data_IF_769496519682
#
_entry.id   IF_769496519682
#
_cell.length_a   1.000
_cell.length_b   1.000
_cell.length_c   1.000
_cell.angle_alpha   90.00
_cell.angle_beta   90.00
_cell.angle_gamma   90.00
#
_symmetry.space_group_name_H-M   'P 1'
#
loop_
_entity.id
_entity.type
_entity.pdbx_description
1 polymer ?
#
# COMPACT_ATOMS: atom_id res chain seq x y z
N UNK A 1 -27.53 -25.20 58.84
CA UNK A 1 -26.64 -26.44 58.33
C UNK A 1 -26.79 -25.50 57.13
N UNK A 2 -26.37 -24.21 56.41
CA UNK A 2 -25.26 -23.79 54.77
C UNK A 2 -23.86 -24.20 54.64
N UNK A 3 -23.65 -25.20 53.82
CA UNK A 3 -22.52 -25.28 53.36
C UNK A 3 -22.07 -24.61 52.08
N UNK A 4 -20.79 -23.31 51.94
CA UNK A 4 -20.71 -22.94 50.83
C UNK A 4 -19.22 -23.52 50.45
N UNK A 5 -19.72 -23.48 49.01
CA UNK A 5 -18.97 -23.88 47.93
C UNK A 5 -17.36 -22.87 48.27
N UNK A 6 -16.32 -23.63 48.20
CA UNK A 6 -14.81 -22.51 47.80
C UNK A 6 -14.44 -22.93 46.23
N UNK A 7 -14.17 -22.01 45.44
CA UNK A 7 -14.05 -21.01 44.51
C UNK A 7 -12.75 -19.88 44.48
N UNK A 8 -11.72 -20.40 44.21
CA UNK A 8 -10.48 -19.71 44.90
C UNK A 8 -10.69 -19.18 43.35
N UNK A 9 -11.00 -17.82 42.82
CA UNK A 9 -10.34 -17.59 41.43
C UNK A 9 -9.95 -16.42 42.17
N UNK A 10 -8.30 -15.76 41.79
CA UNK A 10 -7.88 -14.70 42.51
C UNK A 10 -7.87 -14.08 41.69
N UNK A 11 -8.19 -12.59 41.72
CA UNK A 11 -8.38 -11.36 40.69
C UNK A 11 -7.02 -10.74 40.81
N UNK A 12 -6.15 -11.15 39.76
CA UNK A 12 -4.79 -9.80 39.71
C UNK A 12 -5.05 -8.60 39.51
N UNK A 13 -5.00 -8.06 40.59
CA UNK A 13 -5.11 -6.85 40.79
C UNK A 13 -3.50 -6.12 40.62
N UNK A 14 -3.00 -5.59 39.03
CA UNK A 14 -1.61 -4.98 39.16
C UNK A 14 -1.88 -3.80 40.16
N UNK A 15 -0.72 -3.35 41.25
CA UNK A 15 -0.77 -2.40 41.54
C UNK A 15 -0.35 -1.26 40.83
N UNK A 16 -1.00 -0.12 40.94
CA UNK A 16 -0.86 1.03 40.23
C UNK A 16 0.14 1.61 40.96
N UNK A 17 1.86 1.49 40.85
CA UNK A 17 2.83 2.51 40.77
C UNK A 17 2.46 3.86 39.65
N UNK A 18 2.10 4.56 39.75
CA UNK A 18 1.72 5.88 38.71
C UNK A 18 3.38 6.04 39.13
N UNK A 19 4.26 5.93 37.53
CA UNK A 19 5.28 6.38 36.94
C UNK A 19 5.11 8.14 36.53
N UNK A 20 6.19 8.84 36.73
CA UNK A 20 6.09 10.38 36.47
C UNK A 20 5.59 10.31 34.24
N UNK A 21 5.11 11.71 34.65
CA UNK A 21 4.56 11.81 33.30
C UNK A 21 6.10 12.54 32.30
N UNK A 22 6.42 11.57 31.21
CA UNK A 22 7.37 11.14 30.75
C UNK A 22 7.07 10.48 29.55
N UNK A 23 6.74 11.55 28.06
CA UNK A 23 6.87 11.17 26.61
C UNK A 23 7.86 9.57 26.47
N UNK A 24 7.47 8.87 26.43
CA UNK A 24 7.82 7.18 25.89
C UNK A 24 8.38 7.20 24.80
N UNK A 25 9.92 7.48 24.61
CA UNK A 25 10.92 7.40 23.64
C UNK A 25 11.12 6.38 23.37
N UNK A 26 11.00 5.96 21.97
CA UNK A 26 11.39 4.50 21.67
C UNK A 26 12.56 4.62 20.19
N UNK A 27 13.33 4.09 20.18
CA UNK A 27 14.32 4.02 18.86
C UNK A 27 14.46 2.56 18.32
N UNK A 28 14.05 2.60 17.24
CA UNK A 28 13.99 1.41 16.21
C UNK A 28 14.99 1.26 15.34
N UNK A 29 16.02 0.01 15.13
CA UNK A 29 16.33 -0.59 13.67
C UNK A 29 15.55 -1.31 13.22
N UNK A 30 15.41 -1.56 11.56
CA UNK A 30 14.55 -2.42 10.75
C UNK A 30 15.26 -2.31 9.86
N UNK A 31 14.66 -3.88 9.33
CA UNK A 31 15.36 -4.40 7.92
C UNK A 31 14.26 -4.59 7.33
N UNK A 32 14.26 -4.18 6.09
CA UNK A 32 13.32 -4.94 4.95
C UNK A 32 13.97 -5.72 3.79
N UNK A 33 13.22 -6.70 3.53
CA UNK A 33 14.03 -7.83 2.46
C UNK A 33 13.14 -8.84 1.96
N UNK A 34 12.46 -8.65 1.91
CA UNK A 34 11.33 -9.53 1.43
C UNK A 34 11.05 -9.92 -0.18
N UNK A 35 11.06 -8.84 -1.10
CA UNK A 35 11.34 -9.18 -2.38
C UNK A 35 12.60 -8.29 -2.86
N UNK A 36 12.91 -7.41 -3.71
CA UNK A 36 14.12 -6.77 -4.03
C UNK A 36 14.25 -5.73 -3.79
N UNK A 37 13.89 -5.33 -3.09
CA UNK A 37 14.50 -3.91 -2.26
C UNK A 37 15.04 -4.10 -0.66
N UNK A 38 16.13 -3.67 -0.91
CA UNK A 38 17.53 -4.11 0.60
C UNK A 38 17.07 -3.05 1.01
N UNK A 39 15.79 -2.20 2.40
CA UNK A 39 16.61 -1.69 3.16
C UNK A 39 16.94 -1.27 4.60
N UNK A 40 17.04 -0.37 5.22
CA UNK A 40 17.34 -0.67 6.44
C UNK A 40 17.08 0.97 6.92
N UNK A 41 16.47 1.26 7.86
CA UNK A 41 15.82 2.51 8.77
C UNK A 41 15.73 2.36 10.15
N UNK A 42 16.52 3.50 10.84
CA UNK A 42 16.39 4.21 12.14
C UNK A 42 15.34 5.28 12.52
N UNK A 43 14.17 4.48 13.06
CA UNK A 43 13.01 5.09 13.28
C UNK A 43 13.27 5.23 14.88
N UNK A 44 12.97 6.83 15.06
CA UNK A 44 12.75 7.43 16.73
C UNK A 44 11.30 8.07 16.49
N UNK A 45 10.47 7.14 17.91
CA UNK A 45 8.99 8.04 17.75
C UNK A 45 9.05 8.58 19.40
N UNK A 46 8.24 9.37 19.35
CA UNK A 46 7.96 9.92 20.77
C UNK A 46 6.17 10.64 20.87
N UNK A 47 5.97 10.07 21.98
CA UNK A 47 4.56 10.23 22.12
C UNK A 47 4.07 11.51 23.38
N UNK A 48 3.33 12.35 22.62
CA UNK A 48 3.10 13.38 23.61
C UNK A 48 1.70 13.43 24.42
N UNK A 49 1.65 13.78 25.49
CA UNK A 49 0.20 13.40 25.85
C UNK A 49 -0.80 14.76 26.02
N UNK A 50 -0.37 15.98 25.87
CA UNK A 50 -1.21 16.99 25.21
C UNK A 50 -0.24 17.71 24.35
N UNK A 51 -0.74 17.82 23.23
CA UNK A 51 -1.65 16.69 22.65
C UNK A 51 -1.30 15.83 22.26
N UNK A 52 -2.01 14.65 22.53
CA UNK A 52 -2.55 13.43 22.64
C UNK A 52 -1.95 13.10 20.71
N UNK A 53 -0.78 12.92 20.70
CA UNK A 53 0.06 12.93 19.10
C UNK A 53 1.58 12.21 19.22
N UNK A 54 1.82 11.15 17.90
CA UNK A 54 2.98 10.24 18.70
C UNK A 54 3.50 10.80 17.14
N UNK A 55 4.94 11.53 17.46
CA UNK A 55 6.01 11.61 16.38
C UNK A 55 6.78 10.96 16.07
N UNK A 56 6.93 11.05 14.65
CA UNK A 56 8.34 10.63 14.26
C UNK A 56 9.05 11.16 13.54
N UNK A 57 10.56 10.96 13.62
CA UNK A 57 11.75 11.14 12.95
C UNK A 57 12.44 9.98 12.24
N UNK A 58 13.28 10.05 11.35
CA UNK A 58 13.69 8.87 10.92
C UNK A 58 15.20 9.59 10.73
N UNK A 59 16.28 8.67 11.19
CA UNK A 59 17.67 9.52 11.76
C UNK A 59 18.45 8.64 10.52
N UNK A 60 17.94 7.20 9.88
CA UNK A 60 18.47 6.82 9.05
C UNK A 60 17.63 6.00 8.02
N UNK A 61 17.39 6.25 6.79
CA UNK A 61 16.46 5.44 5.80
C UNK A 61 17.03 5.46 4.34
N UNK A 62 17.32 4.12 3.88
CA UNK A 62 17.94 4.17 2.70
C UNK A 62 17.69 2.55 2.29
N UNK A 63 17.85 2.31 0.85
CA UNK A 63 17.40 1.19 -0.21
C UNK A 63 18.22 1.19 -1.56
N UNK A 64 18.64 -0.19 -1.06
CA UNK A 64 19.49 -0.41 -2.60
C UNK A 64 18.10 -1.30 -3.37
N UNK A 65 17.75 -1.56 -4.38
CA UNK A 65 16.80 -1.92 -5.21
C UNK A 65 18.21 -2.98 -6.16
N UNK A 66 17.34 -4.34 -6.33
CA UNK A 66 18.17 -5.05 -7.18
C UNK A 66 18.11 -5.04 -8.39
N UNK A 67 19.40 -4.93 -9.43
CA UNK A 67 19.05 -4.60 -11.06
C UNK A 67 18.53 -6.10 -11.63
N UNK A 68 17.34 -6.03 -12.09
CA UNK A 68 16.46 -7.09 -12.49
C UNK A 68 15.95 -7.18 -14.17
N UNK A 69 17.23 -6.03 -14.84
CA UNK A 69 16.76 -5.90 -15.82
C UNK A 69 17.10 -6.98 -17.18
N UNK A 70 17.94 -7.96 -16.99
CA UNK A 70 17.82 -8.90 -17.85
C UNK A 70 16.95 -9.99 -17.73
N UNK A 71 15.52 -10.14 -16.41
CA UNK A 71 15.11 -10.92 -16.33
C UNK A 71 13.57 -10.20 -16.23
N UNK A 72 13.43 -9.13 -16.96
CA UNK A 72 11.84 -8.22 -17.22
C UNK A 72 10.83 -8.58 -15.79
N UNK A 73 11.84 -8.52 -14.84
CA UNK A 73 10.98 -8.71 -13.45
C UNK A 73 11.53 -8.93 -12.57
N UNK A 74 11.29 -8.95 -11.32
CA UNK A 74 11.85 -9.87 -9.98
C UNK A 74 12.36 -11.16 -10.00
N UNK A 75 13.62 -11.27 -10.16
CA UNK A 75 14.60 -12.53 -10.38
C UNK A 75 15.11 -12.91 -8.66
N UNK A 76 14.37 -14.20 -8.15
CA UNK A 76 14.94 -14.39 -6.67
C UNK A 76 16.46 -14.37 -6.20
N UNK A 77 16.68 -14.94 -7.26
CA UNK A 77 18.57 -15.01 -6.99
C UNK A 77 18.80 -14.04 -6.62
N UNK A 78 19.03 -12.93 -7.87
CA UNK A 78 19.46 -11.45 -8.30
C UNK A 78 19.28 -10.77 -7.15
N UNK A 79 17.69 -11.07 -6.63
CA UNK A 79 17.18 -10.39 -5.37
C UNK A 79 18.20 -11.09 -3.95
N UNK A 80 18.27 -12.03 -3.98
CA UNK A 80 19.16 -12.38 -3.01
C UNK A 80 20.77 -12.17 -2.80
N UNK A 81 21.39 -12.33 -4.28
CA UNK A 81 22.94 -11.64 -4.01
C UNK A 81 22.92 -10.40 -3.71
N UNK A 82 21.92 -9.47 -4.52
CA UNK A 82 22.06 -8.10 -3.75
C UNK A 82 21.59 -7.72 -1.88
N UNK A 83 20.38 -8.73 -1.43
CA UNK A 83 20.25 -8.42 0.13
C UNK A 83 21.65 -8.94 0.79
N UNK A 84 22.11 -9.87 -0.27
CA UNK A 84 24.01 -10.54 0.58
C UNK A 84 24.76 -9.42 0.56
N UNK A 85 25.11 -8.96 -0.84
CA UNK A 85 25.84 -7.72 -0.67
C UNK A 85 25.96 -6.69 -0.11
N UNK A 86 24.54 -5.98 0.07
CA UNK A 86 24.69 -4.79 0.37
C UNK A 86 23.91 -4.51 1.82
N UNK A 87 22.98 -5.85 2.42
CA UNK A 87 22.34 -5.08 3.67
C UNK A 87 23.49 -5.38 5.00
N UNK A 88 24.61 -5.90 5.13
CA UNK A 88 25.65 -5.41 6.37
C UNK A 88 26.13 -3.91 6.02
N UNK A 89 26.46 -3.58 5.00
CA UNK A 89 26.58 -2.16 4.69
C UNK A 89 25.92 -0.97 4.99
N UNK A 90 24.66 -1.25 5.11
CA UNK A 90 23.45 -0.51 5.09
C UNK A 90 23.26 -0.64 6.48
N UNK A 91 23.36 -1.76 7.24
CA UNK A 91 23.15 -1.84 8.67
C UNK A 91 24.63 -1.18 9.24
N UNK A 92 25.60 -1.06 8.88
CA UNK A 92 26.66 -0.82 9.60
C UNK A 92 26.18 1.19 9.28
N UNK A 93 25.96 1.63 8.27
CA UNK A 93 25.60 3.27 8.25
C UNK A 93 24.94 3.36 9.15
N UNK A 94 23.77 2.14 9.41
CA UNK A 94 22.54 2.28 10.31
C UNK A 94 22.91 2.85 11.65
N UNK A 95 23.32 2.25 12.13
CA UNK A 95 24.13 2.01 13.48
C UNK A 95 25.24 3.41 13.81
N UNK A 96 25.93 4.04 12.72
CA UNK A 96 26.54 4.84 12.96
C UNK A 96 25.21 6.23 13.80
N UNK A 97 24.19 6.32 13.08
CA UNK A 97 23.08 7.22 13.09
C UNK A 97 21.96 6.42 13.89
N UNK A 98 22.25 5.61 15.01
CA UNK A 98 21.44 5.52 15.93
C UNK A 98 21.95 6.65 16.87
N UNK A 99 20.37 7.37 17.37
CA UNK A 99 20.55 8.74 18.22
C UNK A 99 21.10 7.76 19.87
N UNK A 100 21.53 8.70 20.52
CA UNK A 100 22.03 8.82 21.83
C UNK A 100 23.46 7.91 22.22
N UNK A 101 23.71 8.13 23.18
CA UNK A 101 25.42 7.66 24.02
C UNK A 101 25.51 6.46 23.43
N UNK A 102 24.46 5.74 23.80
CA UNK A 102 24.84 4.24 23.82
C UNK A 102 24.78 3.73 22.59
N UNK A 103 24.44 4.21 21.80
CA UNK A 103 24.35 4.05 20.44
C UNK A 103 23.63 2.06 19.98
N UNK A 104 22.51 2.04 20.44
CA UNK A 104 21.45 1.37 20.33
C UNK A 104 20.51 1.03 20.31
N UNK A 105 19.81 0.39 19.46
CA UNK A 105 18.25 0.68 19.54
C UNK A 105 17.82 0.28 21.05
N UNK A 106 16.16 0.42 20.95
CA UNK A 106 15.20 0.07 21.74
C UNK A 106 14.89 -1.71 21.60
N UNK A 107 14.44 -1.50 20.15
CA UNK A 107 14.28 -3.31 19.76
C UNK A 107 14.83 -3.33 18.10
N UNK A 108 15.04 -4.43 17.61
CA UNK A 108 15.03 -4.40 16.52
C UNK A 108 13.75 -5.22 15.45
N UNK A 109 13.47 -4.63 14.45
CA UNK A 109 11.89 -4.97 13.61
C UNK A 109 12.90 -5.69 12.55
N UNK A 110 12.13 -6.49 11.96
CA UNK A 110 12.74 -7.29 10.76
C UNK A 110 11.10 -7.53 9.85
N UNK A 111 11.04 -7.79 8.80
CA UNK A 111 10.38 -8.76 7.91
C UNK A 111 10.27 -9.92 8.00
N UNK A 112 9.28 -10.51 8.32
CA UNK A 112 9.13 -11.81 9.25
C UNK A 112 8.77 -12.76 7.66
N UNK A 113 7.57 -11.93 7.17
CA UNK A 113 7.25 -12.79 5.93
C UNK A 113 5.35 -11.83 5.42
N UNK A 114 4.74 -11.74 4.61
CA UNK A 114 5.21 -13.00 3.28
C UNK A 114 6.45 -12.65 3.16
N UNK A 115 7.09 -13.50 1.52
CA UNK A 115 7.89 -13.15 1.02
C UNK A 115 8.65 -13.88 0.48
N UNK A 116 10.28 -14.09 -0.86
CA UNK A 116 10.91 -14.71 -1.02
C UNK A 116 11.52 -15.44 0.25
N UNK A 117 11.35 -16.75 0.78
CA UNK A 117 12.02 -17.47 1.81
C UNK A 117 13.49 -17.35 1.62
N UNK A 118 14.10 -17.01 1.20
CA UNK A 118 15.69 -17.54 1.10
C UNK A 118 16.21 -15.51 1.27
N UNK A 119 15.12 -15.21 0.81
CA UNK A 119 15.98 -13.13 0.76
C UNK A 119 15.08 -12.72 2.42
N UNK A 120 14.00 -13.22 3.13
CA UNK A 120 13.55 -13.13 4.02
C UNK A 120 14.63 -13.57 5.32
N UNK A 121 14.86 -14.76 5.13
CA UNK A 121 16.71 -15.19 5.50
C UNK A 121 17.06 -14.23 6.35
N UNK A 122 17.63 -13.65 5.13
CA UNK A 122 18.98 -13.01 5.07
C UNK A 122 19.12 -11.86 5.92
N UNK A 123 17.42 -11.00 6.29
CA UNK A 123 17.15 -9.66 7.05
C UNK A 123 17.01 -10.69 8.07
N UNK A 124 16.30 -11.43 8.58
CA UNK A 124 15.89 -11.82 9.79
C UNK A 124 17.05 -12.49 10.44
N UNK A 125 17.97 -12.97 9.98
CA UNK A 125 19.06 -13.56 10.72
C UNK A 125 20.01 -12.74 11.29
N UNK A 126 20.51 -11.74 10.08
CA UNK A 126 21.24 -10.48 10.37
C UNK A 126 20.26 -9.89 11.57
N UNK A 127 18.80 -9.81 11.70
CA UNK A 127 18.17 -9.02 12.88
C UNK A 127 18.49 -9.54 14.39
N UNK A 128 18.30 -11.07 14.38
CA UNK A 128 18.46 -12.32 15.84
C UNK A 128 20.29 -11.90 15.62
N UNK A 129 21.10 -12.04 14.50
CA UNK A 129 22.55 -11.47 15.34
C UNK A 129 22.78 -10.14 15.91
N UNK A 130 22.20 -9.19 15.18
CA UNK A 130 22.13 -7.59 16.27
C UNK A 130 21.43 -7.67 17.16
N UNK A 131 20.13 -8.24 17.42
CA UNK A 131 19.66 -8.77 18.75
C UNK A 131 20.08 -9.25 19.63
N UNK A 132 21.05 -10.50 19.63
CA UNK A 132 22.16 -10.83 20.55
C UNK A 132 23.32 -10.80 20.65
N UNK A 133 23.90 -9.56 19.82
CA UNK A 133 25.16 -8.83 20.05
C UNK A 133 25.20 -7.69 20.90
N UNK A 134 23.89 -7.62 20.75
CA UNK A 134 23.94 -6.18 21.94
C UNK A 134 23.61 -7.11 23.59
N UNK A 135 24.89 -7.50 24.01
CA UNK A 135 24.86 -8.59 25.24
C UNK A 135 24.28 -8.01 26.50
N UNK A 136 24.99 -6.53 26.41
CA UNK A 136 24.20 -6.08 27.63
C UNK A 136 22.71 -5.74 28.41
N UNK A 137 21.85 -5.72 27.33
CA UNK A 137 20.47 -5.53 27.55
C UNK A 137 19.29 -6.68 26.61
N UNK A 138 19.59 -7.54 26.20
CA UNK A 138 19.48 -9.06 25.14
C UNK A 138 18.22 -7.73 24.87
N UNK A 139 18.37 -7.12 23.42
CA UNK A 139 17.54 -6.14 22.66
C UNK A 139 16.08 -7.11 22.18
N UNK A 140 15.01 -6.84 22.33
CA UNK A 140 14.02 -7.31 21.92
C UNK A 140 13.76 -7.43 20.35
N UNK A 141 13.45 -8.53 19.45
CA UNK A 141 13.47 -8.81 18.61
C UNK A 141 11.65 -8.44 18.19
N UNK A 142 11.44 -8.20 16.65
CA UNK A 142 9.98 -7.76 16.44
C UNK A 142 9.90 -8.39 14.99
N UNK A 143 9.06 -9.34 15.06
CA UNK A 143 9.15 -9.74 13.20
C UNK A 143 7.86 -9.08 12.78
N UNK A 144 7.75 -8.83 11.30
CA UNK A 144 6.52 -7.43 11.16
C UNK A 144 6.02 -8.52 10.18
N UNK A 145 4.52 -8.72 9.96
CA UNK A 145 4.08 -8.88 8.85
C UNK A 145 4.23 -7.65 7.21
N UNK A 146 4.63 -7.87 6.23
CA UNK A 146 4.95 -7.19 5.00
C UNK A 146 3.72 -6.38 4.56
N UNK A 147 2.74 -6.81 4.35
CA UNK A 147 1.33 -6.66 4.09
C UNK A 147 0.41 -5.62 5.33
N UNK A 148 1.01 -6.24 6.46
CA UNK A 148 0.88 -5.24 7.76
C UNK A 148 1.51 -3.55 8.05
N UNK A 149 2.85 -3.74 7.61
CA UNK A 149 3.51 -2.72 7.23
C UNK A 149 2.73 -1.37 6.75
N UNK A 150 2.29 -2.36 4.99
CA UNK A 150 1.36 -1.32 3.76
C UNK A 150 0.67 -0.99 4.28
N UNK A 151 -0.35 -1.68 4.93
CA UNK A 151 -1.04 -1.16 5.64
C UNK A 151 -1.42 0.00 6.90
N UNK A 152 -0.37 -0.08 7.71
CA UNK A 152 -0.04 0.95 8.94
C UNK A 152 0.74 2.17 8.35
N UNK A 153 1.38 1.97 7.16
CA UNK A 153 1.97 3.34 6.50
C UNK A 153 1.43 4.78 6.53
N UNK A 154 0.22 4.90 6.23
CA UNK A 154 -0.54 6.43 6.25
C UNK A 154 -0.16 6.32 7.86
N UNK A 155 -0.05 5.63 9.01
CA UNK A 155 0.26 6.19 10.45
C UNK A 155 1.21 6.69 10.58
N UNK A 156 2.64 5.88 9.85
CA UNK A 156 3.60 6.69 10.02
C UNK A 156 4.26 7.74 9.46
N UNK A 157 3.42 7.69 8.21
CA UNK A 157 3.26 9.63 7.48
C UNK A 157 3.10 10.90 8.43
N UNK A 158 1.56 10.03 8.88
CA UNK A 158 0.81 11.07 9.95
C UNK A 158 1.79 11.50 10.90
N UNK A 159 2.98 10.83 11.28
CA UNK A 159 3.58 11.11 12.29
C UNK A 159 4.54 11.31 11.74
N UNK A 160 5.40 11.10 10.91
CA UNK A 160 6.61 12.43 10.07
C UNK A 160 5.67 13.36 9.98
N UNK A 161 4.53 13.97 9.51
CA UNK A 161 4.47 15.13 9.23
C UNK A 161 4.00 15.77 10.59
N UNK A 162 3.50 15.06 11.76
CA UNK A 162 3.37 15.92 13.19
C UNK A 162 4.50 16.45 13.64
N UNK A 163 5.67 15.52 13.13
CA UNK A 163 7.00 16.16 13.85
C UNK A 163 7.92 17.30 12.94
N UNK A 164 7.53 17.41 11.83
CA UNK A 164 7.96 18.50 10.94
C UNK A 164 7.12 19.77 10.89
N UNK A 165 5.60 19.41 11.36
CA UNK A 165 4.39 20.48 11.77
C UNK A 165 3.90 19.98 13.04
N UNK A 166 5.09 20.96 14.50
CA UNK A 166 4.02 20.79 15.64
C UNK A 166 2.61 21.84 15.48
N UNK A 167 2.55 22.77 14.93
CA UNK A 167 1.55 23.74 14.75
C UNK A 167 0.21 23.05 13.82
N UNK A 168 0.70 21.93 13.13
CA UNK A 168 -0.58 21.36 12.46
C UNK A 168 -1.60 20.18 13.09
N UNK A 169 -0.93 19.57 14.04
CA UNK A 169 -1.50 18.23 14.59
C UNK A 169 -3.06 18.57 15.25
N UNK A 170 -3.60 19.19 14.27
CA UNK A 170 -5.03 19.17 15.03
C UNK A 170 -6.11 17.74 14.66
N UNK A 171 -6.31 16.96 15.75
CA UNK A 171 -7.54 16.82 15.85
C UNK A 171 -7.49 15.97 17.20
N UNK A 172 -8.24 16.41 18.38
CA UNK A 172 -7.84 16.00 19.77
C UNK A 172 -8.72 14.88 19.42
N UNK A 173 -8.39 13.32 19.88
CA UNK A 173 -9.12 12.37 20.17
C UNK A 173 -9.75 12.28 21.61
N UNK A 174 -10.34 11.81 22.09
CA UNK A 174 -10.31 12.39 23.72
C UNK A 174 -10.38 10.79 23.68
N UNK A 175 -9.46 10.52 25.17
CA UNK A 175 -9.36 9.34 25.72
C UNK A 175 -8.84 7.92 25.11
N UNK A 176 -7.15 7.93 25.30
CA UNK A 176 -6.54 6.93 25.26
C UNK A 176 -5.68 6.44 26.63
N UNK A 177 -5.26 4.94 26.73
CA UNK A 177 -4.68 4.88 27.69
C UNK A 177 -3.21 4.88 27.09
N UNK A 178 -2.51 5.32 27.94
CA UNK A 178 -0.91 5.38 27.69
C UNK A 178 -0.01 5.04 27.09
N UNK A 179 -0.58 3.83 26.23
CA UNK A 179 0.12 1.97 25.76
C UNK A 179 -0.17 2.68 24.22
N UNK A 180 -1.37 2.60 23.96
CA UNK A 180 -1.51 2.96 21.94
C UNK A 180 -0.47 4.42 21.54
N UNK A 181 -0.26 4.19 20.44
CA UNK A 181 0.30 5.19 19.68
C UNK A 181 -1.15 6.27 18.78
N UNK A 182 -1.20 7.34 19.22
CA UNK A 182 -1.61 8.70 18.33
C UNK A 182 -1.35 8.96 17.40
N UNK A 183 -2.04 8.00 16.20
CA UNK A 183 -1.52 8.53 14.87
C UNK A 183 -2.90 8.43 14.15
N UNK A 184 -2.94 9.14 12.85
CA UNK A 184 -3.81 8.45 12.14
C UNK A 184 -3.90 8.08 10.74
N UNK A 185 -4.45 7.41 10.10
CA UNK A 185 -6.07 7.15 10.28
C UNK A 185 -6.29 6.29 11.52
N UNK A 186 -7.08 6.52 12.59
CA UNK A 186 -7.51 5.58 13.69
C UNK A 186 -8.28 4.42 12.77
N UNK A 187 -8.30 3.18 13.72
CA UNK A 187 -8.95 1.95 13.56
C UNK A 187 -10.63 2.14 13.66
N UNK A 188 -11.14 2.01 12.83
CA UNK A 188 -11.66 0.88 11.82
C UNK A 188 -10.89 2.15 10.70
N UNK A 189 -10.42 1.77 9.49
CA UNK A 189 -9.91 2.80 8.49
C UNK A 189 -9.98 0.93 7.02
N UNK A 190 -10.44 1.22 5.80
CA UNK A 190 -9.88 0.95 4.77
C UNK A 190 -8.76 1.17 3.97
N UNK A 191 -8.34 -0.02 3.30
CA UNK A 191 -7.10 0.49 2.47
C UNK A 191 -6.88 -0.15 1.00
N UNK A 192 -6.79 0.70 0.26
CA UNK A 192 -6.49 -0.25 -1.11
C UNK A 192 -4.97 -0.30 -1.14
N UNK A 193 -4.43 -1.59 -1.37
CA UNK A 193 -3.38 -1.58 -1.91
C UNK A 193 -3.07 -1.94 -3.07
N UNK A 194 -2.70 -1.21 -4.09
CA UNK A 194 -2.89 -1.12 -5.70
C UNK A 194 -0.99 -0.73 -5.80
N UNK A 195 -0.30 -1.78 -6.21
CA UNK A 195 0.89 -1.83 -6.61
C UNK A 195 1.37 -3.01 -8.04
N UNK A 196 2.73 -3.03 -8.37
CA UNK A 196 3.13 -3.77 -9.74
C UNK A 196 2.65 -5.19 -9.58
N UNK A 197 2.70 -5.45 -7.80
CA UNK A 197 2.59 -7.25 -7.64
C UNK A 197 1.02 -7.15 -6.40
N UNK A 198 0.55 -6.24 -6.41
CA UNK A 198 -0.58 -6.57 -5.42
C UNK A 198 -1.96 -5.42 -5.66
N UNK A 199 -3.02 -5.90 -5.56
CA UNK A 199 -4.41 -5.33 -5.89
C UNK A 199 -5.05 -5.76 -4.87
N UNK A 200 -5.32 -5.09 -3.77
CA UNK A 200 -6.28 -5.57 -2.40
C UNK A 200 -7.01 -4.54 -1.64
N UNK A 201 -8.05 -4.85 -1.22
CA UNK A 201 -8.86 -3.86 -0.24
C UNK A 201 -8.57 -4.40 1.03
N UNK A 202 -8.08 -3.97 1.70
CA UNK A 202 -7.83 -4.57 3.45
C UNK A 202 -8.62 -3.87 4.19
N UNK A 203 -9.39 -4.33 5.51
CA UNK A 203 -9.76 -3.69 6.35
C UNK A 203 -9.26 -4.09 7.53
N UNK A 204 -8.75 -2.70 8.12
CA UNK A 204 -8.04 -2.25 9.24
C UNK A 204 -9.00 -2.42 10.27
N UNK A 205 -9.74 -3.27 11.20
CA UNK A 205 -10.34 -3.51 12.25
C UNK A 205 -9.69 -2.87 13.45
N UNK A 206 -8.58 -3.09 13.89
CA UNK A 206 -7.70 -2.89 14.80
C UNK A 206 -5.93 -3.62 14.69
N UNK A 207 -5.02 -2.99 15.48
CA UNK A 207 -3.59 -3.47 15.29
C UNK A 207 -3.21 -4.47 15.14
N UNK A 208 -4.22 -5.56 15.06
CA UNK A 208 -3.97 -6.90 15.15
C UNK A 208 -5.06 -7.79 14.03
N UNK A 209 -5.98 -6.97 13.80
CA UNK A 209 -7.13 -7.23 13.35
C UNK A 209 -7.12 -7.10 11.73
N UNK A 210 -6.88 -7.37 10.97
CA UNK A 210 -7.25 -7.13 9.53
C UNK A 210 -7.55 -8.00 8.22
N UNK A 211 -8.39 -7.42 7.47
CA UNK A 211 -9.38 -8.77 6.90
C UNK A 211 -9.37 -8.16 5.63
N UNK A 212 -8.99 -9.32 4.06
CA UNK A 212 -8.85 -8.90 2.98
C UNK A 212 -10.33 -8.92 2.09
N UNK A 213 -11.02 -7.86 1.99
CA UNK A 213 -12.50 -7.71 1.37
C UNK A 213 -12.43 -7.95 0.32
N UNK A 214 -11.21 -7.83 -0.60
CA UNK A 214 -11.30 -7.84 -2.04
C UNK A 214 -9.82 -7.80 -1.96
N UNK A 215 -9.53 -9.01 -3.75
CA UNK A 215 -8.24 -9.18 -3.98
C UNK A 215 -8.63 -9.58 -5.91
N UNK A 216 -7.28 -8.69 -6.47
CA UNK A 216 -7.34 -9.95 -7.73
C UNK A 216 -7.32 -11.11 -7.76
N UNK A 217 -8.05 -11.52 -8.66
CA UNK A 217 -8.23 -13.07 -9.02
C UNK A 217 -7.02 -13.27 -10.41
N UNK A 218 -6.15 -12.43 -10.63
CA UNK A 218 -5.44 -12.71 -11.65
C UNK A 218 -3.80 -11.38 -11.95
N UNK A 219 -3.83 -10.72 -12.69
CA UNK A 219 -2.93 -9.83 -12.44
C UNK A 219 -3.29 -8.69 -12.02
N UNK A 220 -2.17 -8.26 -10.86
CA UNK A 220 -2.09 -6.57 -10.22
C UNK A 220 -2.38 -5.66 -11.29
N UNK A 221 -3.33 -4.34 -10.78
CA UNK A 221 -3.50 -3.42 -11.66
C UNK A 221 -2.11 -2.65 -12.09
N UNK A 222 -0.97 -2.97 -11.49
CA UNK A 222 0.49 -1.66 -11.68
C UNK A 222 0.88 -2.90 -12.80
N UNK A 223 0.87 -3.81 -13.18
CA UNK A 223 1.46 -4.58 -13.87
C UNK A 223 0.14 -4.95 -15.12
N UNK A 224 -0.95 -4.98 -15.10
CA UNK A 224 -2.01 -4.54 -16.08
C UNK A 224 -1.71 -3.05 -16.83
N UNK A 225 -1.42 -2.26 -16.23
CA UNK A 225 -1.02 -0.66 -16.65
C UNK A 225 0.48 -0.69 -17.17
N UNK A 226 1.16 -1.72 -16.31
CA UNK A 226 2.83 -1.19 -17.63
C UNK A 226 2.62 -2.03 -18.27
N UNK A 227 2.00 -2.97 -18.43
CA UNK A 227 1.83 -3.72 -19.89
C UNK A 227 1.06 -3.08 -21.21
N UNK A 228 -0.54 -2.35 -20.49
CA UNK A 228 -0.44 -1.36 -21.48
C UNK A 228 0.19 -0.55 -22.34
N UNK A 229 0.81 0.47 -20.89
CA UNK A 229 1.91 1.45 -21.66
C UNK A 229 2.94 0.94 -22.63
N UNK A 230 3.37 -0.60 -22.62
CA UNK A 230 4.46 -1.18 -23.47
C UNK A 230 3.54 -1.00 -25.24
N UNK A 231 2.44 -1.53 -25.22
CA UNK A 231 1.39 -1.40 -26.01
C UNK A 231 1.34 -0.26 -26.61
N UNK A 232 0.40 0.83 -25.62
CA UNK A 232 -0.04 1.80 -26.29
C UNK A 232 0.88 3.00 -26.65
N UNK A 233 1.91 3.51 -25.57
CA UNK A 233 3.14 4.58 -25.67
C UNK A 233 3.83 3.89 -27.21
N UNK A 234 4.25 5.20 -27.61
CA UNK A 234 5.14 5.79 -28.98
C UNK A 234 6.45 4.69 -28.12
N UNK A 235 7.62 4.24 -29.36
CA UNK A 235 8.70 3.96 -28.69
C UNK A 235 9.44 4.98 -28.92
N UNK A 236 9.51 6.19 -29.16
CA UNK A 236 10.25 7.12 -28.30
C UNK A 236 10.51 7.80 -27.24
N UNK A 237 8.73 7.44 -26.71
CA UNK A 237 8.64 7.83 -25.43
C UNK A 237 9.03 6.84 -24.18
N UNK A 238 9.20 5.41 -24.80
CA UNK A 238 9.67 3.91 -24.11
C UNK A 238 10.94 4.26 -23.50
N UNK A 239 11.64 5.01 -24.90
CA UNK A 239 13.33 4.86 -25.04
C UNK A 239 13.78 5.75 -24.05
N UNK A 240 13.03 6.88 -24.04
CA UNK A 240 13.30 8.01 -23.18
C UNK A 240 13.40 8.07 -21.67
N UNK A 241 12.47 6.93 -21.52
CA UNK A 241 12.28 6.80 -19.93
C UNK A 241 13.25 5.42 -19.47
N UNK A 242 14.41 6.85 -18.53
CA UNK A 242 15.26 6.09 -17.69
C UNK A 242 15.00 4.90 -17.06
N UNK A 243 13.92 4.41 -16.70
CA UNK A 243 13.20 3.82 -15.85
C UNK A 243 11.97 2.33 -16.20
N UNK A 244 12.01 1.94 -14.86
CA UNK A 244 10.83 0.77 -15.37
C UNK A 244 9.56 1.14 -14.60
N UNK A 245 8.97 2.08 -14.55
CA UNK A 245 7.53 2.95 -13.68
C UNK A 245 6.33 3.55 -14.87
N UNK A 246 6.16 2.74 -15.57
CA UNK A 246 5.53 2.36 -17.20
C UNK A 246 4.37 3.31 -17.00
N UNK A 247 3.99 2.72 -15.53
CA UNK A 247 2.60 3.32 -15.50
C UNK A 247 1.95 4.84 -15.20
N UNK A 248 3.25 5.40 -14.26
CA UNK A 248 3.35 7.02 -14.03
C UNK A 248 4.02 7.56 -15.77
N UNK A 249 4.33 7.28 -16.57
CA UNK A 249 4.49 7.24 -17.99
C UNK A 249 2.96 7.26 -18.79
N UNK A 250 2.25 6.57 -18.73
CA UNK A 250 1.04 6.07 -18.84
C UNK A 250 0.17 7.23 -18.80
N UNK A 251 0.13 7.26 -16.98
CA UNK A 251 -0.82 8.98 -16.94
C UNK A 251 0.27 10.37 -17.52
N UNK A 252 1.04 10.04 -17.46
CA UNK A 252 1.57 11.35 -17.92
C UNK A 252 1.61 12.23 -19.56
N UNK A 253 1.29 10.55 -20.20
CA UNK A 253 0.99 10.79 -21.68
C UNK A 253 -0.52 10.90 -22.36
N UNK A 254 -1.27 10.02 -21.18
CA UNK A 254 -2.82 10.60 -21.51
C UNK A 254 -3.47 11.86 -20.98
N UNK A 255 -2.85 12.57 -20.26
CA UNK A 255 -2.86 13.73 -19.45
C UNK A 255 -1.53 14.70 -19.42
N UNK A 256 -1.41 15.51 -20.60
CA UNK A 256 -0.03 15.91 -21.00
C UNK A 256 0.22 17.53 -19.97
N UNK A 257 -1.30 17.86 -19.48
CA UNK A 257 -0.91 19.07 -18.59
C UNK A 257 -0.07 19.05 -17.52
N UNK A 258 0.37 19.79 -17.01
CA UNK A 258 1.06 20.04 -15.92
C UNK A 258 0.58 20.06 -14.70
N UNK A 259 0.52 18.83 -14.13
CA UNK A 259 -0.89 18.62 -12.98
C UNK A 259 0.29 19.02 -12.64
N UNK A 260 -0.13 20.45 -11.49
CA UNK A 260 0.45 20.94 -10.67
C UNK A 260 1.24 20.39 -9.56
N UNK A 261 2.48 20.63 -9.30
CA UNK A 261 3.41 19.72 -8.34
C UNK A 261 2.64 19.91 -6.76
N UNK A 262 1.95 18.96 -6.58
CA UNK A 262 0.97 19.30 -5.14
C UNK A 262 2.39 19.44 -3.93
N UNK A 263 1.78 20.17 -3.55
CA UNK A 263 2.15 19.97 -1.87
C UNK A 263 1.65 19.09 -1.42
N UNK A 264 2.04 18.54 -0.33
CA UNK A 264 1.91 17.23 0.60
C UNK A 264 0.86 17.86 1.21
N UNK A 265 -0.79 17.49 0.85
CA UNK A 265 -1.66 17.49 1.88
C UNK A 265 -2.46 16.10 2.22
N UNK A 266 -2.06 16.13 3.70
CA UNK A 266 -1.88 14.49 3.84
C UNK A 266 -3.14 13.72 3.66
N UNK A 267 -4.76 14.61 3.90
CA UNK A 267 -5.48 14.08 3.71
C UNK A 267 -7.00 15.02 3.35
N UNK A 268 -7.55 14.57 2.96
CA UNK A 268 -9.07 15.46 2.24
C UNK A 268 -10.10 14.50 2.51
N UNK A 269 -11.77 15.08 2.69
CA UNK A 269 -12.63 14.44 2.05
C UNK A 269 -13.20 14.39 1.02
N UNK A 270 -13.63 12.90 0.55
CA UNK A 270 -13.65 12.42 -0.93
C UNK A 270 -14.50 13.65 -1.90
N UNK A 271 -15.21 14.79 -1.10
CA UNK A 271 -15.81 16.13 -1.89
C UNK A 271 -15.17 16.94 -1.98
N UNK A 272 -14.20 17.50 -1.38
CA UNK A 272 -12.86 17.76 -1.22
C UNK A 272 -12.03 18.22 -1.79
N UNK A 273 -11.34 16.72 -2.11
CA UNK A 273 -10.94 16.27 -3.37
C UNK A 273 -11.46 16.66 -4.73
N UNK A 274 -12.78 15.73 -4.83
CA UNK A 274 -13.17 16.24 -6.11
C UNK A 274 -13.29 17.39 -6.35
N UNK A 275 -13.90 18.59 -5.61
CA UNK A 275 -13.92 19.99 -5.73
C UNK A 275 -12.30 20.31 -6.26
N UNK A 276 -11.58 20.36 -5.75
CA UNK A 276 -9.92 20.50 -5.86
C UNK A 276 -9.20 20.50 -7.37
N UNK A 277 -9.44 18.92 -8.23
CA UNK A 277 -9.38 18.21 -8.88
C UNK A 277 -10.45 18.59 -9.94
N UNK A 278 -11.59 19.14 -10.29
CA UNK A 278 -12.69 18.50 -11.01
C UNK A 278 -11.75 19.31 -12.41
N UNK A 279 -11.67 20.57 -12.35
CA UNK A 279 -11.12 21.23 -13.72
C UNK A 279 -9.55 20.40 -14.50
N UNK A 280 -9.35 19.34 -13.94
CA UNK A 280 -7.99 18.51 -14.32
C UNK A 280 -8.34 17.03 -14.92
N UNK A 281 -9.45 16.65 -14.72
CA UNK A 281 -9.79 15.55 -15.95
C UNK A 281 -11.70 15.60 -16.04
N UNK A 282 -10.83 15.27 -17.51
CA UNK A 282 -12.66 15.21 -18.40
C UNK A 282 -13.64 13.75 -17.48
N UNK A 283 -13.86 13.74 -16.89
CA UNK A 283 -14.29 12.40 -15.96
C UNK A 283 -15.99 12.50 -14.89
N UNK A 284 -16.75 12.03 -15.72
CA UNK A 284 -18.02 11.85 -15.23
C UNK A 284 -18.22 10.68 -14.51
N UNK A 285 -18.90 10.23 -13.64
CA UNK A 285 -19.40 9.19 -13.16
C UNK A 285 -20.82 8.67 -13.99
N UNK A 286 -20.75 7.50 -14.12
CA UNK A 286 -22.04 6.85 -14.92
C UNK A 286 -23.24 7.10 -13.57
N UNK A 287 -24.23 7.81 -13.70
CA UNK A 287 -25.44 7.77 -13.12
C UNK A 287 -26.18 6.28 -12.51
N UNK A 288 -26.14 5.49 -13.98
CA UNK A 288 -26.82 3.69 -13.86
C UNK A 288 -25.93 3.56 -14.57
N UNK A 289 -25.98 1.60 -14.35
CA UNK A 289 -25.38 0.62 -15.23
C UNK A 289 -25.51 0.63 -16.83
N UNK A 290 -26.80 1.09 -17.42
CA UNK A 290 -26.97 1.43 -18.63
C UNK A 290 -26.68 2.44 -19.13
N UNK A 291 -26.04 3.55 -18.73
CA UNK A 291 -25.25 5.27 -19.02
C UNK A 291 -23.82 4.22 -18.98
N UNK A 292 -23.14 3.44 -17.89
CA UNK A 292 -22.07 2.64 -17.55
C UNK A 292 -21.69 1.79 -18.76
N UNK A 293 -22.70 1.23 -19.87
CA UNK A 293 -22.04 0.29 -20.70
C UNK A 293 -22.45 0.75 -22.37
N UNK A 294 -22.88 2.17 -22.31
CA UNK A 294 -23.47 3.06 -23.53
C UNK A 294 -22.01 3.75 -23.32
N UNK A 295 -21.36 4.74 -22.70
CA UNK A 295 -20.72 5.75 -22.67
C UNK A 295 -19.30 4.85 -23.24
N UNK A 296 -19.31 3.49 -23.40
CA UNK A 296 -17.74 3.08 -23.27
C UNK A 296 -17.20 2.69 -24.96
N UNK A 297 -18.08 3.13 -25.83
CA UNK A 297 -17.72 3.17 -27.49
C UNK A 297 -17.02 4.96 -27.41
N UNK A 298 -15.92 4.71 -27.95
CA UNK A 298 -15.31 5.94 -28.61
C UNK A 298 -15.57 5.88 -30.22
N UNK A 299 -15.32 7.41 -29.90
CA UNK A 299 -14.76 7.92 -31.73
C UNK A 299 -14.41 7.22 -32.69
N UNK A 300 -13.41 6.06 -31.54
CA UNK A 300 -12.25 5.47 -32.74
C UNK A 300 -13.03 3.67 -33.14
N UNK A 301 -14.37 3.98 -32.32
CA UNK A 301 -15.24 2.35 -32.29
C UNK A 301 -14.84 1.32 -31.64
N UNK A 302 -13.95 1.83 -30.91
CA UNK A 302 -13.69 0.34 -29.76
C UNK A 302 -13.64 0.76 -28.61
N UNK A 303 -13.82 0.35 -27.58
CA UNK A 303 -14.23 0.10 -26.17
C UNK A 303 -13.85 -0.47 -25.26
N UNK A 304 -13.25 0.31 -23.86
CA UNK A 304 -12.68 -0.77 -22.63
C UNK A 304 -13.79 -0.85 -21.78
N UNK A 305 -14.71 -1.93 -21.45
CA UNK A 305 -15.17 -2.25 -20.61
C UNK A 305 -14.89 -2.55 -19.18
N UNK A 306 -15.49 -2.31 -17.87
CA UNK A 306 -14.52 -2.83 -16.78
C UNK A 306 -14.66 -4.36 -16.55
N UNK A 307 -14.10 -4.39 -15.72
CA UNK A 307 -13.39 -5.74 -16.10
C UNK A 307 -14.47 -7.21 -15.44
N UNK A 308 -14.85 -8.28 -15.44
CA UNK A 308 -15.94 -9.01 -15.03
C UNK A 308 -16.95 -8.88 -15.54
N UNK A 309 -17.55 -8.00 -16.72
CA UNK A 309 -18.27 -7.71 -17.49
C UNK A 309 -19.07 -9.16 -18.47
N UNK A 310 -20.01 -9.57 -18.05
CA UNK A 310 -20.56 -10.99 -18.80
C UNK A 310 -20.38 -10.67 -20.54
N UNK A 311 -20.47 -11.47 -21.50
CA UNK A 311 -20.88 -11.25 -23.12
C UNK A 311 -22.34 -10.76 -23.08
N UNK A 312 -22.98 -10.93 -21.81
CA UNK A 312 -24.86 -10.72 -22.09
C UNK A 312 -25.43 -10.26 -21.06
N UNK A 313 -25.16 -9.01 -20.33
CA UNK A 313 -25.80 -7.90 -19.65
C UNK A 313 -25.61 -8.31 -18.34
N UNK A 314 -25.05 -9.69 -17.98
CA UNK A 314 -25.14 -10.07 -16.45
C UNK A 314 -23.43 -9.38 -15.77
N UNK A 315 -23.66 -8.60 -15.06
CA UNK A 315 -22.79 -7.71 -14.37
C UNK A 315 -22.23 -8.85 -12.96
N UNK A 316 -21.37 -9.69 -12.65
CA UNK A 316 -20.50 -10.06 -11.04
C UNK A 316 -20.05 -8.72 -10.51
N UNK A 317 -20.89 -7.51 -11.05
CA UNK A 317 -20.02 -6.39 -10.08
C UNK A 317 -20.98 -6.06 -9.13
N UNK A 318 -21.52 -7.09 -8.50
CA UNK A 318 -22.05 -7.04 -6.74
C UNK A 318 -21.07 -7.67 -6.26
N UNK A 319 -19.28 -8.35 -6.68
CA UNK A 319 -18.77 -9.25 -5.83
C UNK A 319 -17.98 -8.28 -5.35
N UNK A 320 -16.85 -8.59 -4.50
CA UNK A 320 -15.49 -8.12 -3.76
C UNK A 320 -14.41 -8.95 -4.55
N UNK A 321 -15.22 -9.46 -5.92
CA UNK A 321 -13.52 -10.00 -6.74
C UNK A 321 -13.04 -8.72 -8.01
N UNK A 322 -11.58 -8.87 -8.29
CA UNK A 322 -11.29 -8.03 -8.90
C UNK A 322 -10.32 -8.61 -9.74
N UNK A 323 -10.46 -8.23 -11.21
CA UNK A 323 -9.67 -8.72 -12.34
C UNK A 323 -8.95 -7.97 -13.12
N UNK A 324 -8.01 -7.66 -13.65
CA UNK A 324 -7.52 -6.84 -14.51
C UNK A 324 -6.93 -7.03 -16.27
N UNK A 325 -7.03 -8.62 -16.09
CA UNK A 325 -5.69 -9.54 -17.32
C UNK A 325 -6.89 -9.50 -18.76
N UNK A 326 -8.29 -9.12 -18.74
CA UNK A 326 -9.29 -9.11 -19.78
C UNK A 326 -9.02 -7.65 -20.90
N UNK A 327 -8.43 -6.53 -19.55
CA UNK A 327 -8.56 -5.35 -19.99
C UNK A 327 -7.46 -5.15 -21.13
N UNK A 328 -5.88 -5.77 -20.82
CA UNK A 328 -4.63 -6.25 -21.38
C UNK A 328 -5.13 -6.45 -23.10
N UNK A 329 -5.69 -7.45 -22.86
CA UNK A 329 -6.37 -8.12 -24.15
C UNK A 329 -7.21 -7.47 -25.18
N UNK A 330 -8.16 -6.55 -24.50
CA UNK A 330 -8.66 -5.23 -25.14
C UNK A 330 -7.90 -4.74 -25.72
N UNK A 331 -7.16 -4.04 -25.21
CA UNK A 331 -5.97 -2.96 -25.67
C UNK A 331 -5.49 -3.50 -26.93
N UNK A 332 -4.50 -4.61 -26.96
CA UNK A 332 -3.77 -5.00 -27.66
C UNK A 332 -4.64 -5.62 -29.15
N UNK A 333 -5.96 -5.80 -28.41
CA UNK A 333 -7.10 -6.13 -30.19
C UNK A 333 -7.65 -4.54 -30.33
N UNK A 334 -7.36 -3.58 -29.91
CA UNK A 334 -7.57 -2.58 -30.36
C UNK A 334 -6.40 -1.99 -30.74
N UNK A 335 -5.37 -2.30 -30.41
CA UNK A 335 -4.25 -1.71 -31.55
C UNK A 335 -4.10 -2.64 -32.68
N UNK A 336 -4.31 -3.93 -32.80
CA UNK A 336 -3.75 -4.82 -33.61
C UNK A 336 -4.96 -4.99 -35.08
N UNK A 337 -6.24 -4.42 -34.62
CA UNK A 337 -7.18 -4.94 -35.46
C UNK A 337 -8.02 -3.82 -35.73
N UNK A 338 -8.72 -3.11 -37.24
CA UNK A 338 -9.87 -2.44 -37.20
C UNK A 338 -11.07 -2.78 -36.62
N UNK A 339 -11.70 -1.81 -36.05
CA UNK A 339 -13.18 -1.29 -35.75
C UNK A 339 -14.13 -0.96 -36.96
N UNK A 340 -15.16 -0.97 -37.12
CA UNK A 340 -16.26 -0.55 -37.80
C UNK A 340 -16.54 0.33 -36.67
N UNK A 341 -16.63 1.57 -37.21
CA UNK A 341 -16.82 3.13 -36.17
C UNK A 341 -18.32 3.04 -36.21
N UNK A 342 -19.52 2.73 -37.00
CA UNK A 342 -20.56 2.87 -37.05
C UNK A 342 -21.57 1.85 -35.95
N UNK A 343 -20.47 0.46 -35.59
CA UNK A 343 -21.14 -0.54 -35.23
C UNK A 343 -20.24 -1.12 -33.83
N UNK A 344 -19.12 -0.55 -33.70
CA UNK A 344 -17.74 -0.34 -32.51
C UNK A 344 -17.16 -2.45 -32.90
N UNK A 345 -17.85 -3.00 -33.93
CA UNK A 345 -17.44 -4.36 -34.25
C UNK A 345 -16.05 -4.59 -34.41
N UNK A 346 -15.38 -5.31 -33.75
CA UNK A 346 -14.03 -5.58 -34.04
C UNK A 346 -14.11 -6.96 -35.15
N UNK A 347 -13.12 -6.03 -36.14
CA UNK A 347 -12.94 -7.15 -37.00
C UNK A 347 -11.90 -7.80 -37.39
N UNK A 348 -11.10 -8.93 -38.49
CA UNK A 348 -10.18 -9.53 -38.37
C UNK A 348 -8.71 -9.00 -39.52
N UNK A 349 -9.38 -7.90 -39.79
CA UNK A 349 -8.22 -7.17 -40.46
C UNK A 349 -7.47 -6.52 -40.21
N UNK A 350 -5.89 -7.09 -40.00
CA UNK A 350 -4.95 -6.10 -38.81
C UNK A 350 -4.64 -4.28 -39.34
N UNK A 351 -4.62 -3.96 -38.16
CA UNK A 351 -3.89 -2.48 -38.44
C UNK A 351 -2.00 -2.16 -38.74
N UNK A 352 -1.46 -1.04 -39.21
CA UNK A 352 -0.42 -0.65 -38.84
C UNK A 352 0.00 -0.21 -37.55
N UNK A 353 0.84 -0.01 -36.69
CA UNK A 353 1.34 0.49 -35.89
C UNK A 353 1.46 2.14 -35.86
N UNK A 354 1.33 2.76 -37.46
CA UNK A 354 1.56 3.96 -37.91
C UNK A 354 0.11 4.59 -38.20
N UNK A 355 -1.22 3.47 -38.50
CA UNK A 355 -2.38 3.83 -38.87
C UNK A 355 -2.91 4.25 -37.83
N UNK A 356 -2.44 4.15 -36.22
CA UNK A 356 -2.89 5.08 -34.63
C UNK A 356 -2.05 6.21 -34.57
N UNK A 357 -2.83 6.88 -34.50
CA UNK A 357 -2.54 8.08 -34.82
C UNK A 357 -2.19 8.49 -33.07
N UNK A 358 -1.17 9.91 -32.76
CA UNK A 358 -0.83 10.14 -30.80
C UNK A 358 -2.42 10.70 -30.09
N UNK A 359 -3.38 10.91 -31.01
CA UNK A 359 -4.77 11.14 -30.21
C UNK A 359 -5.21 9.50 -29.82
N UNK A 360 -5.23 8.97 -30.75
CA UNK A 360 -6.20 7.85 -30.52
C UNK A 360 -5.21 7.13 -29.52
N UNK A 361 -4.15 7.39 -29.20
CA UNK A 361 -3.14 6.35 -28.01
C UNK A 361 -3.27 6.99 -26.89
N UNK A 362 -3.58 8.46 -26.80
CA UNK A 362 -3.58 8.77 -25.81
C UNK A 362 -5.48 8.58 -24.99
N UNK A 363 -6.22 8.30 -25.98
CA UNK A 363 -7.40 8.34 -25.80
C UNK A 363 -6.98 6.61 -25.04
N UNK A 364 -6.63 5.76 -25.55
CA UNK A 364 -6.72 4.12 -25.46
C UNK A 364 -6.17 4.20 -24.04
N UNK A 365 -4.97 5.15 -23.65
CA UNK A 365 -4.04 4.98 -22.40
C UNK A 365 -5.74 5.57 -21.11
N UNK A 366 -6.10 6.73 -21.50
CA UNK A 366 -7.08 7.11 -20.57
C UNK A 366 -8.20 6.32 -20.50
N UNK A 367 -8.83 5.55 -21.51
CA UNK A 367 -9.91 4.96 -21.32
C UNK A 367 -9.56 3.53 -20.48
N UNK A 368 -8.08 2.94 -20.56
CA UNK A 368 -7.90 1.91 -19.92
C UNK A 368 -7.42 2.46 -18.89
N UNK A 369 -7.21 3.06 -18.13
CA UNK A 369 -6.63 3.48 -16.71
C UNK A 369 -8.36 3.76 -16.19
N UNK A 370 -9.08 4.36 -16.92
CA UNK A 370 -10.37 4.57 -16.39
C UNK A 370 -11.17 2.82 -16.61
N UNK A 371 -11.23 2.39 -17.01
CA UNK A 371 -11.81 0.76 -17.23
C UNK A 371 -11.23 0.37 -15.65
N UNK A 372 -10.06 0.20 -15.31
CA UNK A 372 -9.29 -0.22 -14.45
C UNK A 372 -9.27 0.07 -12.89
N UNK A 373 -9.58 1.75 -12.86
CA UNK A 373 -9.69 2.72 -11.61
C UNK A 373 -11.17 2.64 -11.31
N UNK A 374 -11.99 2.95 -12.35
CA UNK A 374 -13.82 2.26 -12.06
C UNK A 374 -13.79 1.29 -11.26
N UNK A 375 -13.16 0.01 -11.85
CA UNK A 375 -13.19 -1.09 -11.65
C UNK A 375 -13.00 -1.53 -9.89
N UNK A 376 -11.75 -0.66 -9.20
CA UNK A 376 -11.02 -0.79 -8.04
C UNK A 376 -12.32 0.09 -7.02
N UNK A 377 -12.83 1.23 -7.72
CA UNK A 377 -13.64 2.22 -6.92
C UNK A 377 -14.90 1.62 -6.80
N UNK A 378 -15.84 0.68 -7.76
CA UNK A 378 -17.05 -0.02 -7.58
C UNK A 378 -16.80 -1.01 -6.49
N UNK A 379 -15.58 -1.48 -5.86
CA UNK A 379 -15.23 -2.33 -5.33
C UNK A 379 -14.99 -1.79 -3.79
N UNK A 380 -14.17 -0.82 -3.74
CA UNK A 380 -14.83 0.33 -2.83
C UNK A 380 -16.02 0.75 -2.07
N UNK A 381 -16.62 0.88 -2.64
CA UNK A 381 -18.22 1.45 -2.55
C UNK A 381 -18.80 0.38 -1.93
N UNK A 382 -18.86 -0.84 -2.27
CA UNK A 382 -19.72 -2.30 -2.30
C UNK A 382 -18.60 -2.23 -1.04
N UNK A 383 -17.54 -2.10 -0.05
CA UNK A 383 -17.02 -2.55 0.64
C UNK A 383 -17.51 -1.55 1.76
N UNK A 384 -17.74 -0.32 1.54
CA UNK A 384 -18.10 0.63 2.15
C UNK A 384 -19.44 0.59 2.59
N UNK A 385 -20.63 -0.38 1.93
CA UNK A 385 -21.66 -0.85 1.95
C UNK A 385 -21.84 -1.78 3.21
N UNK A 386 -21.05 -2.59 3.29
CA UNK A 386 -20.98 -3.79 3.95
C UNK A 386 -20.23 -3.71 5.30
N UNK A 387 -18.88 -2.64 5.13
CA UNK A 387 -17.92 -2.66 6.23
C UNK A 387 -17.37 -0.93 6.39
N UNK A 388 -18.41 -0.04 6.91
CA UNK A 388 -18.46 1.19 7.18
C UNK A 388 -17.26 1.59 7.67
N UNK A 389 -16.11 2.79 7.13
CA UNK A 389 -15.11 3.22 7.86
C UNK A 389 -15.28 4.77 7.19
N UNK A 390 -14.88 5.35 8.10
CA UNK A 390 -14.40 7.05 7.98
C UNK A 390 -13.60 7.72 7.41
N UNK A 391 -12.30 6.52 7.17
CA UNK A 391 -11.41 6.87 6.37
C UNK A 391 -10.82 5.82 4.91
N UNK A 392 -10.48 6.18 3.75
CA UNK A 392 -9.85 5.23 3.15
C UNK A 392 -8.58 5.34 3.01
N UNK A 393 -7.50 4.80 2.91
CA UNK A 393 -6.38 4.84 2.45
C UNK A 393 -5.92 4.19 0.98
N UNK A 394 -5.00 5.03 -0.13
CA UNK A 394 -4.85 4.54 -1.12
C UNK A 394 -3.43 4.45 -1.20
N UNK A 395 -2.99 2.79 -1.10
CA UNK A 395 -1.45 3.23 -0.99
C UNK A 395 -0.83 2.43 -2.28
N UNK A 396 0.41 1.83 -2.54
CA UNK A 396 1.04 1.67 -3.23
C UNK A 396 1.59 2.12 -4.53
N UNK A 397 2.30 1.37 -5.55
CA UNK A 397 3.06 2.54 -6.37
C UNK A 397 2.00 3.68 -7.33
N UNK A 398 0.85 2.34 -7.54
CA UNK A 398 -0.35 2.97 -8.50
C UNK A 398 -1.26 4.27 -7.62
N UNK A 399 -1.05 4.21 -6.52
CA UNK A 399 -1.82 5.07 -5.21
C UNK A 399 -1.00 6.48 -5.80
N UNK A 400 0.08 6.55 -6.21
CA UNK A 400 0.73 7.82 -6.95
C UNK A 400 -0.12 8.24 -7.82
N UNK A 401 -0.50 7.60 -8.92
CA UNK A 401 -1.58 7.76 -10.19
C UNK A 401 -2.86 8.79 -9.33
N UNK A 402 -3.11 10.27 -9.60
CA UNK A 402 -3.93 11.10 -9.38
C UNK A 402 -4.96 11.37 -10.23
N UNK A 403 -4.93 10.23 -11.06
CA UNK A 403 -6.55 9.88 -12.14
C UNK A 403 -7.00 8.75 -11.37
N UNK A 404 -6.49 8.12 -10.38
CA UNK A 404 -6.84 6.86 -9.73
C UNK A 404 -7.36 7.60 -8.45
N UNK A 405 -6.63 8.92 -7.74
CA UNK A 405 -7.04 9.28 -6.73
C UNK A 405 -8.83 10.08 -7.28
N UNK A 406 -8.64 10.46 -7.94
CA UNK A 406 -9.89 11.36 -8.76
C UNK A 406 -11.19 10.58 -9.11
N UNK A 407 -10.81 9.34 -9.36
CA UNK A 407 -11.68 8.44 -10.47
C UNK A 407 -12.23 7.87 -8.75
N UNK A 408 -11.89 7.68 -7.86
CA UNK A 408 -11.90 6.76 -6.32
C UNK A 408 -12.72 8.26 -5.61
N UNK A 409 -12.18 9.08 -5.20
CA UNK A 409 -12.81 10.13 -4.83
C UNK A 409 -14.71 10.69 -5.31
N UNK A 410 -14.52 10.88 -6.96
CA UNK A 410 -15.57 11.12 -7.75
C UNK A 410 -16.47 10.30 -7.38
N UNK A 411 -15.98 8.93 -7.58
CA UNK A 411 -17.07 7.47 -6.79
C UNK A 411 -17.41 7.48 -5.50
N UNK A 412 -16.83 7.85 -4.40
CA UNK A 412 -17.14 7.82 -3.42
C UNK A 412 -18.39 8.55 -3.15
N UNK A 413 -18.27 10.04 -3.68
CA UNK A 413 -19.04 11.50 -3.28
C UNK A 413 -20.69 11.03 -4.48
N UNK A 414 -20.57 10.69 -5.56
CA UNK A 414 -21.46 10.26 -5.86
C UNK A 414 -22.38 9.33 -5.31
N UNK A 415 -21.90 8.43 -4.43
CA UNK A 415 -22.52 7.13 -4.00
C UNK A 415 -22.72 7.65 -2.21
N UNK A 416 -22.65 8.36 -1.91
CA UNK A 416 -22.85 8.83 -0.61
C UNK A 416 -21.84 9.30 0.43
N UNK A 417 -20.36 8.94 -0.36
CA UNK A 417 -19.64 8.81 0.44
C UNK A 417 -19.03 10.16 0.82
N UNK A 418 -19.00 11.19 0.16
CA UNK A 418 -18.31 12.38 0.14
C UNK A 418 -17.64 13.11 1.34
N UNK A 419 -18.15 12.29 2.28
CA UNK A 419 -17.68 13.20 4.04
C UNK A 419 -16.31 11.66 4.68
N UNK A 420 -16.04 10.90 3.47
CA UNK A 420 -15.34 9.79 4.15
C UNK A 420 -13.90 10.78 3.46
N UNK A 421 -12.80 10.50 4.57
CA UNK A 421 -11.50 11.33 4.23
C UNK A 421 -10.45 9.84 3.57
N UNK A 422 -10.05 10.77 2.59
CA UNK A 422 -9.40 10.12 1.35
C UNK A 422 -7.51 10.16 1.94
N UNK A 423 -6.67 9.30 2.18
CA UNK A 423 -5.25 9.77 2.43
C UNK A 423 -4.69 8.54 1.67
N UNK A 424 -3.19 9.87 1.07
CA UNK A 424 -2.39 9.38 0.21
C UNK A 424 -1.74 9.57 0.31
N UNK A 425 -0.81 8.19 0.85
CA UNK A 425 0.53 8.60 1.27
C UNK A 425 1.73 8.62 -0.01
N UNK A 426 2.92 9.20 0.17
CA UNK A 426 3.55 9.89 -0.63
C UNK A 426 4.57 8.58 -1.24
N UNK A 427 4.72 8.83 -2.67
CA UNK A 427 5.33 7.53 -3.57
C UNK A 427 6.39 6.90 -2.61
N UNK A 428 7.10 7.26 -2.30
CA UNK A 428 8.68 6.52 -1.72
C UNK A 428 8.21 6.07 -0.33
N UNK A 429 6.85 6.35 0.25
CA UNK A 429 6.79 5.31 1.33
C UNK A 429 5.73 4.05 1.27
N UNK A 430 5.25 4.29 0.02
CA UNK A 430 4.28 3.30 -0.82
C UNK A 430 5.24 2.27 -1.43
N UNK A 431 6.13 2.46 -1.87
CA UNK A 431 6.94 1.20 -2.24
C UNK A 431 7.70 0.51 -0.89
N UNK A 432 8.50 -0.97 -1.24
CA UNK A 432 8.85 -1.60 -0.02
C UNK A 432 9.80 -0.55 0.68
N UNK A 433 9.70 -0.82 1.88
CA UNK A 433 11.59 0.13 2.56
C UNK A 433 10.99 -0.31 4.25
N UNK A 434 12.46 -0.39 4.71
CA UNK A 434 12.75 -0.59 6.04
C UNK A 434 11.93 0.72 7.05
N UNK A 435 11.40 2.04 6.73
CA UNK A 435 10.42 2.85 7.41
C UNK A 435 9.35 2.19 8.06
N UNK A 436 8.50 1.53 7.01
CA UNK A 436 7.25 1.10 7.36
C UNK A 436 7.36 -0.34 8.26
N UNK A 437 8.53 -0.73 8.10
CA UNK A 437 8.72 -1.78 9.04
C UNK A 437 9.02 -1.69 10.58
N UNK A 438 9.88 -0.47 10.70
CA UNK A 438 10.71 0.16 11.79
C UNK A 438 8.70 1.17 12.70
N UNK A 439 8.13 1.73 11.54
CA UNK A 439 6.57 1.58 12.44
C UNK A 439 6.03 0.78 12.95
N UNK A 440 5.27 -0.49 11.94
CA UNK A 440 4.57 -0.94 12.80
C UNK A 440 5.10 -1.77 13.58
N UNK A 441 6.71 -2.16 13.50
CA UNK A 441 7.62 -2.59 14.96
C UNK A 441 7.04 -2.26 16.11
N UNK A 442 7.14 -0.71 15.98
CA UNK A 442 6.79 0.13 17.09
C UNK A 442 5.21 -0.38 17.41
N UNK A 443 4.54 -0.07 16.89
CA UNK A 443 3.03 -0.22 17.41
C UNK A 443 3.16 -1.53 17.87
N UNK A 444 3.38 -2.43 17.30
CA UNK A 444 3.77 -3.89 18.12
C UNK A 444 4.16 -4.04 19.18
N UNK A 445 5.34 -3.34 19.29
CA UNK A 445 6.23 -3.22 20.21
C UNK A 445 5.85 -2.75 21.77
N UNK A 446 4.99 -1.72 21.37
CA UNK A 446 4.23 -1.09 22.01
C UNK A 446 2.94 -1.59 22.80
N UNK A 447 2.24 -2.28 21.94
CA UNK A 447 1.24 -3.71 22.25
C UNK A 447 1.78 -4.47 23.06
N UNK A 448 2.98 -4.56 23.27
CA UNK A 448 3.67 -5.40 24.17
C UNK A 448 4.55 -7.06 23.04
N UNK A 449 4.28 -6.42 22.08
CA UNK A 449 4.90 -7.48 21.06
C UNK A 449 6.35 -8.08 20.80
N UNK A 450 6.85 -9.46 21.42
CA UNK A 450 7.73 -9.90 21.27
C UNK A 450 8.21 -11.02 20.61
N UNK A 451 9.32 -11.29 20.09
CA UNK A 451 9.56 -12.69 19.09
C UNK A 451 10.65 -12.86 19.52
N UNK A 452 10.76 -14.41 20.00
CA UNK A 452 11.60 -15.27 20.70
C UNK A 452 12.75 -15.04 19.35
N UNK A 453 13.97 -14.93 19.83
CA UNK A 453 14.99 -15.51 18.33
C UNK A 453 15.10 -16.88 17.79
N UNK A 454 14.39 -17.89 18.58
CA UNK A 454 13.69 -19.08 17.44
C UNK A 454 12.85 -18.98 16.21
N UNK A 455 12.36 -17.78 16.05
CA UNK A 455 11.35 -17.76 14.63
C UNK A 455 11.86 -17.76 13.38
N UNK A 456 11.13 -18.01 12.97
CA UNK A 456 11.29 -18.49 11.41
C UNK A 456 10.45 -17.55 10.21
N UNK A 457 11.38 -17.47 8.97
CA UNK A 457 10.66 -16.46 8.06
C UNK A 457 9.56 -17.20 7.35
N UNK A 458 8.49 -16.73 7.14
CA UNK A 458 7.33 -17.23 6.81
C UNK A 458 6.46 -16.99 5.12
N UNK A 459 7.15 -17.76 4.45
CA UNK A 459 6.72 -17.48 3.08
C UNK A 459 5.37 -17.23 2.49
N UNK A 460 4.88 -17.93 2.88
CA UNK A 460 2.92 -17.15 2.89
C UNK A 460 2.80 -17.40 3.99
N UNK A 461 2.00 -15.78 4.83
CA UNK A 461 1.87 -15.65 6.25
C UNK A 461 0.22 -14.81 4.99
N UNK A 462 -0.91 -15.32 6.03
CA UNK A 462 -2.12 -14.82 5.46
C UNK A 462 -2.32 -13.66 6.60
N UNK A 463 -2.86 -12.51 6.44
CA UNK A 463 -3.41 -11.53 6.77
C UNK A 463 -3.94 -11.37 8.02
N UNK A 464 -5.12 -12.56 8.26
CA UNK A 464 -5.60 -12.42 9.22
C UNK A 464 -5.13 -13.20 10.25
N UNK A 465 -4.04 -13.79 9.85
CA UNK A 465 -3.54 -14.88 10.79
C UNK A 465 -1.87 -13.92 11.49
N UNK A 466 -2.49 -12.86 11.79
CA UNK A 466 -1.24 -12.39 12.34
C UNK A 466 -0.23 -13.39 13.44
N UNK A 467 -1.06 -13.22 14.47
CA UNK A 467 -0.44 -13.50 15.78
C UNK A 467 -0.06 -15.02 15.84
N UNK A 468 -1.06 -15.73 14.94
CA UNK A 468 -1.24 -17.25 14.80
C UNK A 468 -0.59 -17.74 13.27
N UNK A 469 0.57 -17.47 13.10
CA UNK A 469 1.28 -17.54 12.06
C UNK A 469 1.20 -19.48 11.55
N UNK A 470 0.71 -19.53 10.12
CA UNK A 470 0.61 -21.09 9.63
C UNK A 470 1.63 -21.67 10.04
N UNK A 471 1.78 -22.82 10.78
CA UNK A 471 2.73 -24.01 10.91
C UNK A 471 3.29 -24.52 9.48
N UNK A 472 4.05 -24.15 8.54
CA UNK A 472 4.97 -24.68 7.01
C UNK A 472 5.15 -25.83 7.58
N UNK A 473 3.96 -27.07 7.31
CA UNK A 473 4.30 -28.41 6.93
C UNK A 473 5.60 -28.53 6.23
N UNK A 474 6.99 -29.02 6.35
CA UNK A 474 7.63 -29.46 5.82
C UNK A 474 7.56 -30.85 5.33
N UNK A 475 7.35 -30.92 3.83
CA UNK A 475 7.31 -31.82 3.41
C UNK A 475 8.40 -32.13 1.91
#
# INVERSE_FOLDING_TARGET
MRVPLFANYGVFRPTLARPPSRARRFVTLAIETSCDDTSVAVLETKTLEDPATTLAQLHFHEKVTSNNAAFNGVHPLAALESHQENLANLVTEAIKRLPGKKRKPDFVSVTRGPGMRSNLFTGLDTAKGLAAAWKASRIPLVGVHHMQAHALTPRLVAALDAAENLSSAWEVTPHRTEEEIAATPNFPFLSILASGGHTLLIHSATLIKHDILASTSDVAVGECLDKIARIVLPREILQKAGGTMYGALLEQFAFPQDCVAHRHESSFTASEFCRRFESQYEYRVPKNHEEEMQRNVTKWGWAFNQPLARAGGGSKNKNLEMSFSGLMTAVERAVRYQHVQSTGKLTNIERSADDISLEERRDMAEFSMRAAFEHIAARLVLALQSTPATTVVVAGGVGANYYLRYVLASKLTAHGYGDVIVVFPPPNLCSDNAAMIAWTGTEMYRAGHRDKLSIRAIRRWPLDMLLSPPVEKTT
#
